data_IF_124503040062
#
_entry.id   IF_124503040062
#
_cell.length_a   1.000
_cell.length_b   1.000
_cell.length_c   1.000
_cell.angle_alpha   90.00
_cell.angle_beta   90.00
_cell.angle_gamma   90.00
#
_symmetry.space_group_name_H-M   'P 1'
#
loop_
_entity.id
_entity.type
_entity.pdbx_description
1 polymer ?
#
# COMPACT_ATOMS: atom_id res chain seq x y z
N UNK A 1 22.31 21.60 12.14
CA UNK A 1 21.16 22.08 12.98
C UNK A 1 21.46 21.40 14.44
N UNK A 2 21.81 21.50 15.81
CA UNK A 2 22.44 21.21 17.04
C UNK A 2 21.90 19.40 16.84
N UNK A 3 23.00 18.42 17.67
CA UNK A 3 23.08 17.33 18.17
C UNK A 3 21.23 17.32 18.33
N UNK A 4 21.19 16.07 18.22
CA UNK A 4 20.01 15.62 18.89
C UNK A 4 18.70 16.44 18.68
N UNK A 5 18.37 17.45 17.74
CA UNK A 5 17.28 17.98 17.22
C UNK A 5 16.51 17.31 16.19
N UNK A 6 15.48 16.61 16.36
CA UNK A 6 14.45 15.38 15.60
C UNK A 6 14.02 16.43 14.35
N UNK A 7 14.35 15.66 13.40
CA UNK A 7 13.73 16.56 11.87
C UNK A 7 12.39 15.62 11.27
N UNK A 8 11.89 16.10 10.34
CA UNK A 8 10.98 15.28 9.75
C UNK A 8 10.88 16.04 8.78
N UNK A 9 9.86 15.60 7.82
CA UNK A 9 9.91 16.11 6.49
C UNK A 9 8.27 17.07 6.49
N UNK A 10 8.30 17.91 5.86
CA UNK A 10 7.53 19.11 5.87
C UNK A 10 6.79 18.86 4.73
N UNK A 11 5.97 17.57 4.34
CA UNK A 11 5.10 17.09 3.48
C UNK A 11 3.47 17.47 3.68
N UNK A 12 2.89 17.46 2.38
CA UNK A 12 1.61 18.12 2.51
C UNK A 12 0.67 17.11 2.61
N UNK A 13 1.03 15.41 2.16
CA UNK A 13 0.30 14.28 2.14
C UNK A 13 0.73 13.57 3.17
N UNK A 14 0.22 12.16 3.79
CA UNK A 14 0.73 11.53 4.26
C UNK A 14 -0.48 10.38 3.95
N UNK A 15 0.26 9.14 4.17
CA UNK A 15 -0.90 7.64 3.86
C UNK A 15 -0.90 6.94 4.73
N UNK A 16 0.09 7.24 6.11
CA UNK A 16 -0.32 6.59 7.63
C UNK A 16 -1.36 6.73 8.00
N UNK A 17 -1.75 5.62 8.61
CA UNK A 17 -3.41 5.62 9.49
C UNK A 17 -2.67 5.50 10.90
N UNK A 18 -1.32 5.49 11.14
CA UNK A 18 -1.43 5.58 12.46
C UNK A 18 -1.46 6.07 13.80
N UNK A 19 -1.55 6.30 14.39
CA UNK A 19 -2.05 7.66 15.14
C UNK A 19 -0.33 7.92 15.68
N UNK A 20 -0.17 9.24 16.02
CA UNK A 20 0.90 10.07 16.15
C UNK A 20 0.69 11.37 17.24
N UNK A 21 1.70 11.52 17.84
CA UNK A 21 1.68 12.45 19.14
C UNK A 21 2.28 13.63 18.14
N UNK A 22 1.81 14.82 18.70
CA UNK A 22 2.00 16.30 17.65
C UNK A 22 3.42 16.39 17.49
N UNK A 23 4.12 16.09 16.00
CA UNK A 23 5.28 16.59 16.26
C UNK A 23 6.31 17.61 16.60
N UNK A 24 6.93 17.54 17.81
CA UNK A 24 8.30 18.40 18.17
C UNK A 24 9.41 18.68 17.18
N UNK A 25 9.21 18.68 15.81
CA UNK A 25 10.50 17.80 15.06
C UNK A 25 10.21 18.98 14.09
N UNK A 26 11.27 20.04 13.57
CA UNK A 26 11.70 20.56 12.58
C UNK A 26 11.67 20.07 11.24
N UNK A 27 10.42 20.65 10.52
CA UNK A 27 9.90 20.27 9.11
C UNK A 27 11.12 20.66 8.11
N UNK A 28 11.36 19.58 7.68
CA UNK A 28 12.37 19.67 6.22
C UNK A 28 11.43 20.36 5.02
N UNK A 29 11.84 20.91 3.78
CA UNK A 29 11.68 21.62 2.93
C UNK A 29 11.77 20.64 2.00
N UNK A 30 10.55 20.48 1.09
CA UNK A 30 10.47 18.91 0.24
C UNK A 30 9.81 19.42 -1.11
N UNK A 31 9.72 20.66 -1.23
CA UNK A 31 9.09 21.32 -2.77
C UNK A 31 10.11 20.75 -4.03
N UNK A 32 11.27 21.06 -3.81
CA UNK A 32 12.33 20.94 -4.83
C UNK A 32 12.41 19.16 -4.99
N UNK A 33 11.52 18.45 -4.49
CA UNK A 33 11.96 16.83 -4.85
C UNK A 33 10.55 16.51 -5.26
N UNK A 34 9.59 17.17 -5.53
CA UNK A 34 8.43 16.83 -6.10
C UNK A 34 8.13 15.99 -8.20
N UNK A 35 8.85 16.59 -8.49
CA UNK A 35 9.17 16.33 -9.98
C UNK A 35 10.38 14.90 -10.63
N UNK A 36 9.83 14.39 -11.72
CA UNK A 36 10.35 13.73 -12.63
C UNK A 36 11.27 14.42 -12.92
N UNK A 37 12.80 13.95 -12.92
CA UNK A 37 14.07 14.60 -13.11
C UNK A 37 14.16 14.19 -14.73
N UNK A 38 13.95 12.95 -15.07
CA UNK A 38 14.17 12.86 -16.52
C UNK A 38 13.66 11.34 -16.37
N UNK A 39 13.44 10.81 -18.18
CA UNK A 39 13.00 9.49 -18.32
C UNK A 39 13.63 8.67 -19.57
N UNK A 40 14.17 7.73 -19.18
CA UNK A 40 14.97 7.29 -20.32
C UNK A 40 14.06 6.16 -20.86
N UNK A 41 13.53 6.62 -22.74
CA UNK A 41 12.61 5.19 -22.91
C UNK A 41 13.36 4.25 -23.80
N UNK A 42 14.72 4.37 -23.92
CA UNK A 42 15.23 3.68 -24.37
C UNK A 42 15.88 2.52 -23.35
N UNK A 43 16.52 3.16 -22.11
CA UNK A 43 16.94 2.00 -20.87
C UNK A 43 15.83 1.72 -20.07
N UNK A 44 14.80 2.35 -20.35
CA UNK A 44 13.61 2.11 -19.93
C UNK A 44 13.94 2.57 -18.33
N UNK A 45 13.99 3.48 -17.90
CA UNK A 45 14.39 3.69 -16.24
C UNK A 45 13.92 5.47 -16.45
N UNK A 46 13.45 5.99 -15.23
CA UNK A 46 13.49 7.16 -15.01
C UNK A 46 14.26 7.78 -13.59
N UNK A 47 14.43 9.12 -13.43
CA UNK A 47 15.31 9.23 -12.09
C UNK A 47 14.06 10.56 -12.11
N UNK A 48 13.91 10.25 -10.72
CA UNK A 48 12.65 10.52 -9.87
C UNK A 48 13.09 11.58 -8.62
N UNK A 49 12.32 12.14 -8.36
CA UNK A 49 12.41 13.43 -6.68
C UNK A 49 11.65 12.74 -5.89
N UNK A 50 12.13 12.32 -5.20
CA UNK A 50 11.31 11.62 -3.70
C UNK A 50 10.64 11.84 -3.48
N UNK A 51 9.80 12.61 -3.55
CA UNK A 51 8.76 13.77 -3.27
C UNK A 51 7.39 13.23 -4.32
N UNK A 52 8.09 12.97 -4.91
CA UNK A 52 7.39 13.05 -6.79
C UNK A 52 6.13 11.72 -6.61
N UNK A 53 5.14 12.48 -6.92
CA UNK A 53 4.21 11.89 -6.93
C UNK A 53 3.73 10.19 -7.82
N UNK A 54 3.06 9.32 -7.43
CA UNK A 54 2.86 8.33 -8.78
C UNK A 54 2.27 8.72 -9.18
N UNK A 55 0.71 9.99 -9.37
CA UNK A 55 -0.03 10.72 -9.95
C UNK A 55 1.31 11.72 -11.29
N UNK A 56 2.25 11.99 -10.86
CA UNK A 56 3.25 12.49 -11.63
C UNK A 56 4.50 12.10 -12.28
N UNK A 57 4.23 10.79 -11.59
CA UNK A 57 5.45 9.86 -12.10
C UNK A 57 4.68 9.00 -13.44
N UNK A 58 3.81 8.80 -13.54
CA UNK A 58 2.83 7.83 -14.27
C UNK A 58 1.95 8.85 -15.39
N UNK A 59 1.73 9.98 -15.32
CA UNK A 59 1.37 11.41 -16.29
C UNK A 59 3.20 11.49 -16.89
N UNK A 60 4.08 11.31 -16.70
CA UNK A 60 5.56 11.86 -17.38
C UNK A 60 5.96 10.22 -17.95
N UNK A 61 5.33 9.46 -17.89
CA UNK A 61 6.07 8.19 -18.18
C UNK A 61 5.19 7.29 -19.21
N UNK A 62 4.21 7.76 -18.92
CA UNK A 62 2.74 6.98 -20.08
C UNK A 62 2.43 7.59 -21.45
N UNK A 63 2.93 8.86 -21.61
CA UNK A 63 3.42 9.26 -23.36
C UNK A 63 4.63 8.46 -23.49
N UNK A 64 5.31 8.01 -23.04
CA UNK A 64 6.56 7.06 -23.60
C UNK A 64 6.06 5.80 -24.16
N UNK A 65 4.76 5.41 -23.59
CA UNK A 65 4.34 3.59 -23.45
C UNK A 65 5.15 2.66 -22.50
N UNK A 66 5.16 3.85 -21.14
CA UNK A 66 5.97 2.93 -20.26
C UNK A 66 5.11 3.22 -18.86
N UNK A 67 5.48 2.63 -17.92
CA UNK A 67 4.94 2.66 -16.60
C UNK A 67 5.50 2.30 -15.57
N UNK A 68 5.96 2.50 -14.28
CA UNK A 68 6.69 1.84 -12.83
C UNK A 68 6.22 0.52 -13.00
N UNK A 69 7.18 -0.15 -12.57
CA UNK A 69 6.47 -1.33 -12.54
C UNK A 69 5.33 -2.19 -11.51
N UNK A 70 5.31 -1.47 -10.39
CA UNK A 70 4.40 -1.28 -9.74
C UNK A 70 4.37 0.50 -9.20
N UNK A 71 2.40 0.57 -9.33
CA UNK A 71 1.64 1.43 -9.19
C UNK A 71 1.26 1.41 -7.89
N UNK A 72 1.24 1.75 -7.11
CA UNK A 72 0.27 2.08 -5.58
C UNK A 72 -1.01 2.90 -6.31
N UNK A 73 -1.90 2.33 -5.93
CA UNK A 73 -3.69 3.02 -6.17
C UNK A 73 -3.90 4.25 -6.35
N UNK A 74 -3.67 4.70 -5.20
CA UNK A 74 -3.72 5.75 -4.34
C UNK A 74 -2.76 6.97 -4.90
N UNK A 75 -3.08 7.64 -5.74
CA UNK A 75 -2.31 9.27 -6.56
C UNK A 75 -1.58 9.95 -5.49
N UNK A 76 -1.89 10.21 -4.73
CA UNK A 76 -0.95 11.11 -4.05
C UNK A 76 0.27 10.04 -2.98
N UNK A 77 0.11 8.97 -3.40
CA UNK A 77 1.72 8.45 -2.61
C UNK A 77 2.56 8.46 -3.34
N UNK A 78 4.14 9.00 -2.57
CA UNK A 78 5.06 9.40 -3.32
C UNK A 78 6.32 8.17 -3.63
N UNK A 79 7.12 8.10 -4.55
CA UNK A 79 7.68 7.33 -4.78
C UNK A 79 8.73 6.63 -3.79
N UNK A 80 9.51 8.02 -2.72
CA UNK A 80 10.23 7.55 -1.97
C UNK A 80 9.48 7.27 -0.46
N UNK A 81 8.11 7.81 -0.41
CA UNK A 81 7.29 7.08 0.19
C UNK A 81 6.89 5.56 0.53
N UNK A 82 6.43 5.27 -1.17
CA UNK A 82 6.22 3.68 -1.36
C UNK A 82 7.49 2.49 -1.23
N UNK A 83 8.54 3.24 -1.29
CA UNK A 83 9.84 2.58 -1.14
C UNK A 83 10.46 2.43 0.38
N UNK A 84 10.18 3.67 1.15
CA UNK A 84 10.14 3.09 2.46
C UNK A 84 9.13 2.75 3.39
N UNK A 85 8.02 2.63 2.55
CA UNK A 85 6.45 2.26 3.37
C UNK A 85 6.33 1.00 2.71
N UNK A 86 6.52 -0.05 1.52
CA UNK A 86 5.66 -0.47 1.02
C UNK A 86 5.15 -0.24 0.58
N UNK A 87 4.75 -0.59 -1.13
CA UNK A 87 3.62 -0.28 -1.75
C UNK A 87 3.54 -1.56 -2.97
N UNK A 88 2.13 -2.21 -2.42
CA UNK A 88 1.67 -3.56 -2.81
C UNK A 88 0.81 -3.48 -3.85
N UNK A 89 0.62 -3.96 -5.20
CA UNK A 89 -0.49 -3.68 -6.31
C UNK A 89 -0.70 -4.84 -6.98
N UNK A 90 -1.38 -5.27 -7.73
CA UNK A 90 -2.16 -6.13 -8.74
C UNK A 90 -0.57 -6.40 -9.85
N UNK A 91 0.04 -6.15 -9.74
CA UNK A 91 1.47 -6.38 -10.55
C UNK A 91 2.64 -6.91 -9.49
N UNK A 92 2.09 -6.80 -8.37
CA UNK A 92 2.98 -7.09 -7.50
C UNK A 92 3.56 -9.05 -7.26
N UNK A 93 2.43 -9.39 -7.89
CA UNK A 93 2.85 -11.08 -8.26
C UNK A 93 3.77 -11.48 -9.36
N UNK A 94 4.03 -10.69 -9.73
CA UNK A 94 5.09 -10.58 -11.09
C UNK A 94 6.35 -9.95 -11.21
N UNK A 95 5.94 -8.72 -10.29
CA UNK A 95 7.48 -7.05 -10.87
C UNK A 95 7.56 -7.37 -8.69
N UNK A 96 7.11 -7.85 -8.15
CA UNK A 96 7.95 -7.79 -6.51
C UNK A 96 7.14 -6.10 -6.06
N UNK A 97 7.84 -5.57 -4.93
CA UNK A 97 7.68 -4.30 -4.59
C UNK A 97 8.16 -3.07 -5.18
N UNK A 98 7.75 -1.82 -4.90
CA UNK A 98 8.31 -0.50 -5.33
C UNK A 98 9.96 -1.01 -5.24
N UNK A 99 10.51 -0.81 -4.24
CA UNK A 99 11.81 -1.03 -3.94
C UNK A 99 12.90 -1.84 -4.52
N UNK A 100 12.33 -2.71 -5.43
CA UNK A 100 12.66 -4.09 -6.41
C UNK A 100 12.96 -3.43 -7.30
N UNK A 101 12.21 -2.71 -7.96
CA UNK A 101 13.05 -1.53 -9.28
C UNK A 101 13.40 -0.77 -8.96
N UNK A 102 14.19 -0.39 -7.83
CA UNK A 102 14.96 1.03 -7.55
C UNK A 102 16.57 0.38 -7.61
N UNK A 103 17.03 1.03 -9.21
CA UNK A 103 18.67 0.88 -9.42
C UNK A 103 19.66 1.37 -8.31
N UNK A 104 18.90 2.26 -8.17
CA UNK A 104 20.17 3.55 -7.19
C UNK A 104 19.43 4.42 -6.41
N UNK A 105 19.45 5.04 -5.54
CA UNK A 105 18.68 5.95 -4.45
C UNK A 105 19.45 6.94 -3.82
N UNK A 106 19.41 8.52 -3.83
CA UNK A 106 19.79 9.04 -3.11
C UNK A 106 19.55 9.55 -1.61
N UNK A 107 19.66 9.17 -0.62
CA UNK A 107 19.49 9.25 0.86
C UNK A 107 19.91 10.29 1.63
N UNK A 108 19.30 11.47 2.20
CA UNK A 108 19.32 12.24 3.10
C UNK A 108 19.49 11.69 4.74
N UNK A 109 20.26 10.96 5.25
CA UNK A 109 20.75 10.38 6.23
C UNK A 109 20.50 11.04 7.60
N UNK A 110 20.33 10.82 8.36
CA UNK A 110 20.40 11.45 9.98
C UNK A 110 21.67 11.76 10.31
N UNK A 111 22.85 11.72 9.55
CA UNK A 111 24.12 12.29 10.01
C UNK A 111 23.63 13.72 9.06
N UNK A 112 23.37 13.89 8.02
CA UNK A 112 22.65 15.24 7.60
C UNK A 112 24.07 15.14 6.27
N UNK A 113 24.13 14.01 5.75
CA UNK A 113 24.72 13.67 4.33
C UNK A 113 23.58 13.33 4.03
N UNK A 114 24.22 13.28 2.34
CA UNK A 114 23.49 12.82 1.12
C UNK A 114 24.34 11.64 0.86
N UNK A 115 23.90 10.25 0.59
CA UNK A 115 24.12 9.08 0.49
C UNK A 115 23.83 8.27 -0.31
N UNK A 116 24.36 8.31 -2.30
CA UNK A 116 24.16 7.09 -2.88
C UNK A 116 24.08 5.68 -2.21
N UNK A 117 23.20 4.50 -2.58
CA UNK A 117 22.64 3.85 -1.89
C UNK A 117 22.19 2.81 -3.25
N UNK A 118 22.76 1.52 -3.61
CA UNK A 118 23.07 0.63 -4.70
C UNK A 118 23.26 -0.58 -4.31
N UNK A 119 22.66 -2.27 -4.78
CA UNK A 119 23.03 -3.11 -4.59
C UNK A 119 24.80 -3.51 -4.42
N UNK A 120 25.63 -2.32 -5.10
CA UNK A 120 27.30 -2.39 -4.80
C UNK A 120 27.94 -0.95 -3.88
N UNK A 121 27.02 -0.14 -3.71
CA UNK A 121 27.50 0.73 -2.99
C UNK A 121 26.75 1.13 -1.80
N UNK A 122 26.97 1.27 -0.56
CA UNK A 122 26.29 1.29 0.56
C UNK A 122 25.55 0.19 1.33
N UNK A 123 25.29 -0.94 0.21
CA UNK A 123 24.46 -2.22 0.72
C UNK A 123 23.66 -2.03 1.20
N UNK A 124 24.39 -2.29 3.01
CA UNK A 124 23.58 -2.42 4.32
C UNK A 124 22.60 -1.37 4.10
N UNK A 125 23.16 0.34 3.67
CA UNK A 125 21.64 0.83 3.28
C UNK A 125 20.41 0.80 2.36
N UNK A 126 20.92 0.61 1.32
CA UNK A 126 19.69 0.13 0.67
C UNK A 126 18.96 -1.04 0.46
N UNK A 127 19.55 -2.13 1.51
CA UNK A 127 18.44 -3.21 1.53
C UNK A 127 17.88 -2.70 2.94
N UNK A 128 18.35 -2.35 3.78
CA UNK A 128 17.20 -1.73 5.32
C UNK A 128 16.52 -0.92 5.15
N UNK A 129 16.84 0.26 3.97
CA UNK A 129 15.64 1.11 3.24
C UNK A 129 14.67 0.72 2.99
N UNK A 130 13.72 -0.24 2.42
CA UNK A 130 12.79 -0.89 2.62
C UNK A 130 12.02 -1.12 3.92
N UNK A 131 11.04 -0.72 3.94
CA UNK A 131 9.74 -0.65 5.14
C UNK A 131 10.47 0.29 6.64
N UNK A 132 11.52 0.92 6.15
CA UNK A 132 11.97 1.92 7.66
C UNK A 132 11.04 3.31 7.65
N UNK A 133 9.98 3.40 7.12
CA UNK A 133 9.61 4.46 7.29
C UNK A 133 9.83 5.74 7.27
N UNK A 134 11.56 6.18 6.94
CA UNK A 134 12.22 6.98 7.19
C UNK A 134 12.64 7.26 8.62
N UNK A 135 12.90 6.28 8.80
CA UNK A 135 13.50 5.92 10.17
C UNK A 135 15.48 5.66 10.09
N UNK A 136 15.61 5.49 8.63
CA UNK A 136 17.07 5.48 8.70
C UNK A 136 17.52 6.89 7.67
N UNK A 137 16.66 7.42 6.88
CA UNK A 137 16.89 8.61 6.10
C UNK A 137 16.03 8.85 5.16
N UNK A 138 15.73 9.76 4.11
CA UNK A 138 14.67 10.29 3.41
C UNK A 138 15.21 9.94 1.88
N UNK A 139 14.58 9.81 0.74
CA UNK A 139 15.21 9.26 -0.66
C UNK A 139 14.60 10.87 -1.13
N UNK A 140 16.10 11.35 -1.53
CA UNK A 140 15.80 12.49 -2.22
C UNK A 140 15.82 12.48 -3.67
N UNK A 141 16.42 11.40 -3.98
CA UNK A 141 16.45 10.76 -5.52
C UNK A 141 16.26 9.77 -5.44
N UNK A 142 15.50 8.97 -6.95
CA UNK A 142 15.26 7.48 -7.28
C UNK A 142 15.51 7.36 -8.76
N UNK A 143 16.25 6.26 -8.77
CA UNK A 143 16.36 5.76 -10.40
C UNK A 143 15.60 4.25 -10.52
N UNK A 144 14.54 4.37 -10.95
CA UNK A 144 13.73 3.45 -10.79
C UNK A 144 13.88 2.27 -12.57
N UNK A 145 13.51 1.38 -12.47
CA UNK A 145 12.96 0.54 -13.55
C UNK A 145 11.70 1.12 -14.08
N UNK A 146 11.54 0.85 -15.25
CA UNK A 146 9.87 0.98 -15.81
C UNK A 146 9.70 -0.03 -16.73
N UNK A 147 8.62 0.04 -17.20
CA UNK A 147 7.75 -1.36 -18.13
C UNK A 147 7.06 -1.11 -19.32
N UNK A 148 7.46 -1.71 -20.22
CA UNK A 148 6.08 -0.88 -21.20
C UNK A 148 4.92 -1.43 -20.69
N UNK A 149 3.82 -0.56 -21.49
CA UNK A 149 2.71 -0.68 -20.77
C UNK A 149 1.31 -0.44 -22.12
N UNK A 150 0.83 -1.64 -22.59
CA UNK A 150 -0.28 -1.37 -23.10
C UNK A 150 -1.15 -0.35 -23.24
N UNK A 151 -2.21 0.37 -24.30
CA UNK A 151 -3.51 1.64 -24.45
C UNK A 151 -4.58 1.12 -23.34
N UNK A 152 -4.82 -0.15 -23.06
CA UNK A 152 -5.69 -1.05 -22.34
C UNK A 152 -5.20 -2.14 -21.43
N UNK A 153 -6.26 -2.31 -20.69
CA UNK A 153 -6.35 -3.44 -19.69
C UNK A 153 -7.63 -4.14 -19.61
N UNK A 154 -7.66 -5.01 -20.23
CA UNK A 154 -8.59 -6.17 -20.58
C UNK A 154 -8.97 -6.98 -18.98
N UNK A 155 -10.46 -6.82 -18.85
CA UNK A 155 -10.34 -7.12 -17.32
C UNK A 155 -11.42 -8.29 -17.10
N UNK A 156 -10.85 -9.24 -16.19
CA UNK A 156 -11.93 -10.63 -16.28
C UNK A 156 -12.14 -10.43 -14.69
N UNK A 157 -13.88 -10.70 -13.78
CA UNK A 157 -14.05 -10.82 -12.21
C UNK A 157 -14.60 -12.33 -12.60
N UNK A 158 -13.91 -12.91 -11.63
CA UNK A 158 -14.33 -14.11 -11.65
C UNK A 158 -14.78 -14.59 -10.39
N UNK A 159 -15.71 -14.86 -10.55
CA UNK A 159 -16.70 -15.00 -9.08
C UNK A 159 -16.55 -16.66 -8.25
N UNK A 160 -16.35 -16.99 -6.88
CA UNK A 160 -15.59 -17.81 -6.51
C UNK A 160 -16.93 -18.37 -5.02
N UNK A 161 -17.57 -19.05 -4.93
CA UNK A 161 -18.22 -19.40 -3.54
C UNK A 161 -17.43 -20.14 -2.23
N UNK A 162 -16.12 -20.54 -2.15
CA UNK A 162 -14.92 -20.88 -1.04
C UNK A 162 -14.16 -20.01 -1.54
N UNK A 163 -13.73 -19.98 0.05
CA UNK A 163 -12.05 -18.85 0.07
C UNK A 163 -11.24 -19.95 -0.58
N UNK A 164 -11.40 -21.20 -0.68
CA UNK A 164 -9.96 -22.31 -0.79
C UNK A 164 -10.08 -22.22 -2.56
N UNK A 165 -11.12 -22.42 -3.14
CA UNK A 165 -11.47 -22.17 -4.45
C UNK A 165 -10.63 -20.68 -4.79
N UNK A 166 -11.19 -19.42 -4.08
CA UNK A 166 -10.60 -18.48 -5.06
C UNK A 166 -9.06 -18.41 -4.45
N UNK A 167 -8.11 -18.96 -3.63
CA UNK A 167 -6.73 -18.79 -3.16
C UNK A 167 -6.22 -19.81 -3.96
N UNK A 168 -6.88 -21.22 -4.73
CA UNK A 168 -6.30 -21.98 -5.60
C UNK A 168 -6.08 -21.65 -6.91
N UNK A 169 -7.13 -20.87 -7.02
CA UNK A 169 -6.91 -20.31 -8.46
C UNK A 169 -6.18 -19.10 -8.48
N UNK A 170 -5.87 -18.24 -7.66
CA UNK A 170 -5.10 -17.25 -7.62
C UNK A 170 -3.52 -18.11 -6.94
N UNK A 171 -3.30 -19.31 -6.80
CA UNK A 171 -1.43 -19.89 -6.24
C UNK A 171 -1.65 -20.23 -8.28
N UNK A 172 -2.44 -20.58 -9.16
CA UNK A 172 -2.49 -20.92 -10.17
C UNK A 172 -2.11 -20.29 -11.29
N UNK A 173 -2.82 -19.45 -11.23
CA UNK A 173 -2.63 -18.01 -11.70
C UNK A 173 -0.88 -17.50 -11.54
N UNK A 174 -0.71 -17.10 -10.28
CA UNK A 174 0.94 -16.59 -9.70
C UNK A 174 1.59 -17.62 -10.65
N UNK A 175 1.50 -19.19 -10.52
CA UNK A 175 2.51 -20.06 -11.37
C UNK A 175 2.75 -20.56 -12.42
N UNK A 176 1.56 -19.98 -13.05
CA UNK A 176 1.63 -20.04 -14.54
C UNK A 176 1.68 -18.85 -15.29
N UNK A 177 1.39 -17.95 -14.70
CA UNK A 177 1.27 -16.13 -14.77
C UNK A 177 0.46 -16.10 -16.28
N UNK A 178 -0.71 -17.20 -15.92
CA UNK A 178 -1.83 -17.42 -17.30
C UNK A 178 -3.03 -17.73 -16.53
N UNK A 179 -4.02 -17.31 -17.49
CA UNK A 179 -4.97 -17.87 -17.33
C UNK A 179 -6.13 -18.19 -18.65
N UNK A 180 -6.39 -19.23 -18.44
CA UNK A 180 -7.14 -19.92 -19.93
C UNK A 180 -6.01 -20.07 -21.03
N UNK A 181 -4.63 -19.52 -21.23
CA UNK A 181 -4.15 -19.21 -22.25
C UNK A 181 -3.65 -17.78 -22.34
N UNK A 182 -4.53 -16.98 -22.05
CA UNK A 182 -4.78 -15.86 -21.85
C UNK A 182 -3.13 -15.22 -20.37
N UNK A 183 -2.24 -14.32 -21.29
CA UNK A 183 -1.23 -13.44 -19.83
C UNK A 183 -1.85 -12.99 -18.59
N UNK A 184 -1.29 -12.96 -17.88
CA UNK A 184 -2.50 -12.36 -16.64
C UNK A 184 -0.84 -11.73 -16.45
N UNK A 185 -0.88 -9.71 -16.30
CA UNK A 185 -0.24 -8.73 -15.94
C UNK A 185 -0.68 -8.53 -14.85
N UNK A 186 -1.98 -8.28 -14.21
CA UNK A 186 -2.26 -8.24 -13.41
C UNK A 186 -3.23 -9.25 -12.36
N UNK A 187 -3.09 -8.83 -11.03
CA UNK A 187 -3.76 -9.86 -10.11
C UNK A 187 -4.27 -8.98 -8.72
N UNK A 188 -5.72 -9.04 -8.48
CA UNK A 188 -6.03 -8.74 -7.48
C UNK A 188 -7.51 -9.27 -7.23
N UNK A 189 -7.88 -9.01 -5.74
CA UNK A 189 -8.86 -9.47 -5.48
C UNK A 189 -10.04 -9.05 -4.15
N UNK A 190 -11.22 -9.44 -4.12
CA UNK A 190 -11.97 -8.94 -3.17
C UNK A 190 -12.83 -10.07 -2.80
N UNK A 191 -13.05 -10.04 -0.92
CA UNK A 191 -14.09 -10.85 -0.49
C UNK A 191 -14.88 -9.97 0.39
N UNK A 192 -16.16 -10.37 -0.46
CA UNK A 192 -17.46 -9.89 0.28
C UNK A 192 -17.88 -10.87 1.45
N UNK A 193 -17.43 -12.04 1.70
CA UNK A 193 -18.54 -13.04 2.42
C UNK A 193 -17.41 -14.33 2.01
N UNK A 194 -17.78 -15.24 3.19
CA UNK A 194 -16.97 -16.72 2.72
C UNK A 194 -17.87 -16.68 1.88
N UNK A 195 -18.84 -16.76 0.95
CA UNK A 195 -19.62 -17.60 -0.21
C UNK A 195 -19.30 -16.66 -1.60
N UNK A 196 -18.90 -15.00 -1.10
CA UNK A 196 -18.79 -14.45 -2.26
C UNK A 196 -17.87 -13.53 -2.68
N UNK A 197 -16.80 -14.07 -3.66
CA UNK A 197 -15.38 -13.18 -3.49
C UNK A 197 -15.08 -13.54 -5.21
N UNK A 198 -14.03 -12.50 -5.27
CA UNK A 198 -13.47 -12.57 -6.48
C UNK A 198 -11.66 -12.37 -7.16
N UNK A 199 -11.11 -12.74 -8.07
CA UNK A 199 -10.49 -12.83 -8.50
C UNK A 199 -10.97 -10.89 -10.02
N UNK A 200 -9.87 -10.08 -9.64
CA UNK A 200 -9.53 -9.40 -11.29
C UNK A 200 -8.74 -9.73 -11.24
N UNK A 201 -8.74 -10.27 -12.66
CA UNK A 201 -7.62 -10.12 -13.94
C UNK A 201 -7.50 -9.78 -14.88
N UNK A 202 -6.37 -8.84 -14.75
CA UNK A 202 -6.47 -8.04 -15.55
C UNK A 202 -5.41 -8.31 -17.05
N UNK A 203 -5.26 -8.55 -18.50
CA UNK A 203 -4.47 -8.43 -19.36
C UNK A 203 -4.51 -7.34 -20.41
N UNK A 204 -3.30 -6.67 -20.30
CA UNK A 204 -2.47 -5.44 -20.87
C UNK A 204 -3.10 -6.31 -22.57
N UNK A 205 -3.73 -4.80 -23.18
CA UNK A 205 -4.34 -5.26 -24.96
C UNK A 205 -3.84 -3.77 -25.12
N UNK A 206 -3.63 -3.71 -26.91
CA UNK A 206 -3.84 -2.66 -27.40
C UNK A 206 -4.95 -2.42 -28.27
N UNK A 207 -5.76 -3.62 -28.43
CA UNK A 207 -7.30 -3.33 -28.62
C UNK A 207 -8.24 -2.67 -27.94
N UNK A 208 -8.17 -1.41 -29.15
CA UNK A 208 -9.69 -0.83 -28.53
C UNK A 208 -10.84 -1.45 -28.62
N UNK A 209 -12.21 -0.44 -27.63
CA UNK A 209 -13.13 -0.89 -27.97
C UNK A 209 -13.88 0.25 -26.31
N UNK A 210 -15.52 -0.06 -26.30
CA UNK A 210 -15.70 0.49 -25.28
C UNK A 210 -15.24 0.30 -23.81
N UNK A 211 -15.21 1.65 -22.94
CA UNK A 211 -14.31 0.87 -21.43
C UNK A 211 -15.30 2.03 -20.72
N UNK A 212 -14.58 1.22 -19.53
CA UNK A 212 -15.53 1.99 -18.17
C UNK A 212 -14.98 3.36 -17.62
N UNK A 213 -15.51 3.61 -16.95
CA UNK A 213 -14.81 5.24 -15.97
C UNK A 213 -15.55 5.09 -14.81
N UNK A 214 -14.49 4.44 -14.08
CA UNK A 214 -13.98 4.34 -12.67
C UNK A 214 -13.37 5.57 -11.71
N UNK A 215 -12.68 5.93 -12.64
CA UNK A 215 -12.38 7.55 -12.64
C UNK A 215 -13.05 9.14 -12.32
N UNK A 216 -14.45 8.76 -12.92
CA UNK A 216 -15.14 10.07 -12.84
C UNK A 216 -16.74 9.64 -12.42
N UNK A 217 -17.19 8.30 -12.86
CA UNK A 217 -18.64 8.10 -12.86
C UNK A 217 -18.77 6.91 -12.09
N UNK A 218 -18.42 5.80 -12.27
CA UNK A 218 -18.62 4.78 -11.73
C UNK A 218 -17.95 4.24 -10.19
N UNK A 219 -18.50 3.25 -9.92
CA UNK A 219 -17.31 2.54 -8.30
C UNK A 219 -17.01 1.11 -8.66
N UNK A 220 -15.21 1.67 -8.67
CA UNK A 220 -15.41 0.03 -9.68
C UNK A 220 -15.37 -1.05 -8.25
N UNK A 221 -15.41 -1.01 -6.95
CA UNK A 221 -15.67 -2.58 -6.14
C UNK A 221 -17.01 -3.13 -6.52
N UNK A 222 -17.90 -1.99 -6.63
CA UNK A 222 -19.51 -2.31 -6.91
C UNK A 222 -19.40 -2.96 -7.93
N UNK A 223 -18.49 -2.96 -9.04
CA UNK A 223 -18.93 -3.27 -10.57
C UNK A 223 -18.51 -4.91 -10.57
N UNK A 224 -17.53 -5.24 -9.94
CA UNK A 224 -16.79 -6.60 -9.30
C UNK A 224 -17.94 -7.61 -9.09
N UNK A 225 -18.92 -7.11 -8.26
CA UNK A 225 -20.05 -7.96 -7.93
C UNK A 225 -21.17 -8.35 -9.01
N UNK A 226 -21.08 -9.94 -9.18
CA UNK A 226 -22.02 -10.36 -10.21
C UNK A 226 -22.50 -11.83 -9.65
N UNK A 227 -23.62 -12.30 -10.22
CA UNK A 227 -24.25 -13.59 -9.50
C UNK A 227 -23.86 -14.94 -10.03
N UNK A 228 -22.79 -15.11 -11.50
CA UNK A 228 -22.39 -16.14 -11.50
C UNK A 228 -21.11 -16.04 -12.63
N UNK A 229 -20.51 -17.11 -12.45
CA UNK A 229 -19.42 -16.58 -13.83
C UNK A 229 -18.12 -16.20 -14.33
N UNK A 230 -18.18 -15.64 -15.01
CA UNK A 230 -17.06 -14.20 -15.21
C UNK A 230 -17.65 -13.20 -16.12
N UNK A 231 -17.74 -11.86 -14.98
CA UNK A 231 -17.91 -10.54 -16.03
C UNK A 231 -16.26 -9.80 -16.95
N UNK A 232 -17.07 -9.51 -17.82
CA UNK A 232 -15.40 -8.83 -19.12
C UNK A 232 -15.90 -7.43 -18.84
N UNK A 233 -14.80 -6.37 -18.83
CA UNK A 233 -14.51 -4.72 -18.80
C UNK A 233 -13.49 -4.93 -19.45
N UNK A 234 -12.90 -3.40 -19.71
CA UNK A 234 -12.12 -3.14 -20.48
C UNK A 234 -11.95 -1.41 -19.84
N UNK A 235 -10.55 -0.83 -19.58
CA UNK A 235 -10.25 0.21 -19.00
C UNK A 235 -9.35 1.16 -19.80
N UNK A 236 -8.96 2.15 -20.33
CA UNK A 236 -7.58 2.78 -20.13
C UNK A 236 -6.46 2.03 -19.48
N UNK A 237 -4.96 2.17 -19.60
CA UNK A 237 -4.42 1.77 -18.67
C UNK A 237 -4.25 3.09 -17.58
N UNK A 238 -4.53 4.42 -18.11
CA UNK A 238 -4.87 5.42 -16.99
C UNK A 238 -5.64 4.80 -15.53
N UNK A 239 -7.20 4.72 -16.72
CA UNK A 239 -8.47 4.16 -15.56
C UNK A 239 -8.24 3.15 -14.38
N UNK A 240 -7.39 2.23 -15.61
CA UNK A 240 -7.01 0.51 -14.55
C UNK A 240 -6.03 1.38 -13.41
N UNK A 241 -4.87 2.12 -14.09
CA UNK A 241 -3.91 2.55 -12.44
C UNK A 241 -4.89 2.76 -11.17
N UNK A 242 -5.81 4.24 -11.27
CA UNK A 242 -6.26 4.69 -10.73
C UNK A 242 -8.00 4.24 -10.06
N UNK A 243 -8.21 3.12 -10.42
CA UNK A 243 -9.55 2.76 -10.30
C UNK A 243 -10.15 2.55 -8.68
N UNK A 244 -9.32 2.35 -7.90
CA UNK A 244 -9.09 2.36 -6.19
C UNK A 244 -9.65 3.79 -5.76
N UNK A 245 -8.71 4.21 -6.46
CA UNK A 245 -8.44 5.95 -5.63
C UNK A 245 -10.09 6.89 -5.83
N UNK A 246 -10.65 6.44 -6.67
CA UNK A 246 -11.73 7.40 -6.79
C UNK A 246 -12.97 7.46 -5.47
N UNK A 247 -13.07 6.15 -5.02
CA UNK A 247 -13.56 5.71 -3.85
C UNK A 247 -12.70 5.59 -2.69
N UNK A 248 -11.29 5.58 -2.73
CA UNK A 248 -10.67 5.40 -2.02
C UNK A 248 -10.83 3.83 -1.14
N UNK A 249 -10.92 2.94 -2.16
CA UNK A 249 -11.49 1.46 -2.45
C UNK A 249 -13.43 1.31 -1.98
N UNK A 250 -13.39 1.46 -0.70
CA UNK A 250 -14.59 2.01 -0.58
C UNK A 250 -15.23 2.60 1.02
N UNK A 251 -13.61 3.39 1.50
CA UNK A 251 -13.70 3.83 2.25
C UNK A 251 -14.21 4.93 1.85
N UNK A 252 -14.75 5.80 1.03
CA UNK A 252 -15.61 6.73 0.75
C UNK A 252 -17.29 6.79 0.84
N UNK A 253 -17.73 5.61 0.96
CA UNK A 253 -19.14 5.18 1.64
C UNK A 253 -19.25 6.07 2.67
N UNK A 254 -18.01 5.78 3.76
CA UNK A 254 -18.30 6.72 5.23
C UNK A 254 -18.84 7.89 5.53
N UNK A 255 -18.25 8.39 3.93
CA UNK A 255 -18.76 10.05 4.06
C UNK A 255 -20.31 9.99 3.28
N UNK A 256 -20.75 9.29 2.73
CA UNK A 256 -21.71 9.15 2.10
C UNK A 256 -21.92 9.44 0.44
N UNK A 257 -20.66 9.63 0.24
CA UNK A 257 -20.14 10.17 -1.46
C UNK A 257 -20.77 8.75 -2.36
N UNK A 258 -21.04 7.47 -2.03
CA UNK A 258 -21.84 6.65 -2.98
C UNK A 258 -22.93 6.86 -2.80
N UNK A 259 -23.50 7.35 -2.34
CA UNK A 259 -25.36 7.40 -1.96
C UNK A 259 -25.50 8.89 -3.50
N UNK A 260 -26.68 7.87 -4.34
CA UNK A 260 -26.85 8.28 -5.89
C UNK A 260 -27.09 9.99 -5.92
N UNK A 261 -27.56 10.38 -5.22
CA UNK A 261 -28.34 11.70 -5.02
C UNK A 261 -26.79 12.35 -4.85
N UNK A 262 -26.16 11.97 -3.64
CA UNK A 262 -24.88 12.66 -3.16
C UNK A 262 -24.12 12.71 -4.33
N UNK A 263 -23.77 11.40 -4.67
CA UNK A 263 -22.72 11.48 -6.12
C UNK A 263 -22.55 11.67 -7.15
N UNK A 264 -24.30 12.72 -7.39
CA UNK A 264 -24.56 12.95 -8.65
C UNK A 264 -23.97 14.61 -8.29
N UNK A 265 -23.84 15.44 -7.59
CA UNK A 265 -23.71 16.66 -6.78
C UNK A 265 -22.28 16.73 -6.38
N UNK A 266 -21.79 15.62 -5.83
CA UNK A 266 -20.17 15.34 -5.80
C UNK A 266 -19.31 16.18 -6.67
N UNK A 267 -18.32 16.85 -6.92
CA UNK A 267 -17.56 17.45 -7.54
C UNK A 267 -16.35 16.19 -8.13
N UNK A 268 -16.29 16.38 -9.06
CA UNK A 268 -15.54 15.08 -9.54
C UNK A 268 -14.22 15.18 -9.28
N UNK A 269 -13.08 16.69 -9.03
CA UNK A 269 -12.20 16.91 -8.56
C UNK A 269 -11.61 16.62 -7.00
N UNK A 270 -13.34 16.13 -5.95
CA UNK A 270 -13.15 15.51 -4.69
C UNK A 270 -13.06 14.33 -4.71
N UNK A 271 -13.93 14.08 -5.72
CA UNK A 271 -13.91 11.96 -5.97
C UNK A 271 -12.13 11.54 -5.99
N UNK A 272 -11.10 11.47 -5.23
CA UNK A 272 -9.82 10.74 -4.68
C UNK A 272 -9.67 10.94 -3.16
N UNK A 273 -9.00 9.65 -3.38
CA UNK A 273 -8.33 9.38 -2.22
C UNK A 273 -7.08 10.87 -1.29
N UNK A 274 -7.00 11.24 -1.83
CA UNK A 274 -6.21 12.92 -1.20
C UNK A 274 -7.39 13.91 -0.57
N UNK A 275 -8.66 13.83 -0.92
CA UNK A 275 -9.76 14.68 -0.54
C UNK A 275 -10.51 13.97 0.81
N UNK A 276 -10.65 12.15 0.90
CA UNK A 276 -10.95 11.91 2.22
C UNK A 276 -10.25 11.59 2.98
N UNK A 277 -8.78 11.60 2.99
CA UNK A 277 -7.84 11.60 3.63
C UNK A 277 -7.71 12.80 4.48
N UNK A 278 -7.83 13.51 3.72
CA UNK A 278 -8.24 15.63 4.42
C UNK A 278 -9.77 15.65 5.71
N UNK A 279 -10.86 14.35 4.84
CA UNK A 279 -11.74 14.74 5.54
C UNK A 279 -11.95 13.47 7.05
N UNK A 280 -10.81 12.77 6.77
CA UNK A 280 -10.68 12.00 7.87
C UNK A 280 -9.66 12.64 9.13
N UNK A 281 -8.73 13.01 8.54
CA UNK A 281 -7.77 14.04 9.45
C UNK A 281 -9.28 15.44 10.33
N UNK A 282 -9.76 15.86 9.74
CA UNK A 282 -10.82 16.79 10.31
C UNK A 282 -11.51 15.84 11.13
N UNK A 283 -11.98 14.57 10.82
CA UNK A 283 -12.90 13.78 11.74
C UNK A 283 -12.23 12.92 12.92
N UNK A 284 -10.98 12.75 13.03
CA UNK A 284 -9.47 12.21 13.96
C UNK A 284 -9.43 13.89 15.01
N UNK A 285 -9.19 14.70 14.51
CA UNK A 285 -8.96 16.35 15.17
C UNK A 285 -10.14 16.74 15.78
N UNK A 286 -11.48 16.95 15.34
CA UNK A 286 -12.63 16.69 16.31
C UNK A 286 -13.72 15.88 16.73
N UNK A 287 -13.52 14.58 16.40
CA UNK A 287 -13.83 13.30 17.06
C UNK A 287 -15.68 13.73 16.86
N UNK A 288 -15.97 14.02 15.81
CA UNK A 288 -17.29 14.56 15.26
C UNK A 288 -18.13 13.11 15.54
N UNK A 289 -17.76 12.17 14.48
CA UNK A 289 -18.45 10.80 14.91
C UNK A 289 -18.20 9.75 16.30
N UNK A 290 -17.18 10.03 17.33
CA UNK A 290 -17.11 9.67 18.16
C UNK A 290 -18.35 10.14 19.34
N UNK A 291 -18.16 11.70 18.93
CA UNK A 291 -19.39 12.42 19.69
C UNK A 291 -21.08 11.99 19.27
N UNK A 292 -21.32 12.13 17.97
CA UNK A 292 -22.48 11.48 17.76
C UNK A 292 -22.87 9.86 17.86
N UNK A 293 -22.08 9.20 18.41
CA UNK A 293 -21.84 7.82 18.45
C UNK A 293 -22.37 8.13 20.54
N UNK A 294 -21.24 8.37 20.61
CA UNK A 294 -21.79 8.91 22.42
C UNK A 294 -23.42 9.47 22.27
N UNK A 295 -23.75 10.43 21.82
CA UNK A 295 -24.87 10.75 21.95
C UNK A 295 -25.88 9.88 21.80
N UNK A 296 -25.49 9.13 21.04
CA UNK A 296 -26.93 7.91 20.26
C UNK A 296 -26.48 6.48 21.12
N UNK A 297 -26.06 6.71 22.20
CA UNK A 297 -25.82 5.31 23.24
C UNK A 297 -24.91 4.32 22.31
N UNK A 298 -24.08 4.56 21.68
CA UNK A 298 -23.33 3.55 21.12
C UNK A 298 -21.89 3.19 21.69
N UNK A 299 -21.01 2.57 21.68
CA UNK A 299 -19.51 2.71 22.54
C UNK A 299 -18.85 3.11 21.54
N UNK A 300 -17.95 3.56 22.01
CA UNK A 300 -16.68 3.92 21.40
C UNK A 300 -15.92 2.63 19.99
N UNK A 301 -15.44 2.99 18.90
CA UNK A 301 -15.28 2.18 18.16
C UNK A 301 -13.48 2.52 18.44
N UNK A 302 -12.81 1.17 17.79
CA UNK A 302 -11.60 0.73 17.35
C UNK A 302 -11.24 1.03 16.46
N UNK A 303 -10.31 1.31 15.70
CA UNK A 303 -9.70 1.51 14.04
C UNK A 303 -9.35 0.48 13.69
N UNK A 304 -9.46 -0.44 13.00
CA UNK A 304 -8.75 -1.88 12.80
C UNK A 304 -8.92 -1.37 10.65
N UNK A 305 -7.39 -1.36 10.40
CA UNK A 305 -6.68 -0.65 9.32
C UNK A 305 -5.72 -1.18 9.40
N UNK A 306 -5.48 -1.95 8.38
CA UNK A 306 -4.27 -2.96 8.31
C UNK A 306 -3.67 -3.40 7.00
N UNK A 307 -2.95 -3.54 6.38
CA UNK A 307 -2.10 -4.44 5.83
C UNK A 307 -1.69 -5.98 5.72
N UNK A 308 -1.62 -6.92 6.03
CA UNK A 308 -1.53 -8.33 6.34
C UNK A 308 -0.68 -9.03 5.28
N UNK A 309 0.26 -9.64 4.96
CA UNK A 309 1.00 -10.53 4.27
C UNK A 309 1.16 -12.04 4.96
N UNK A 310 0.17 -12.84 4.45
CA UNK A 310 0.11 -14.19 4.44
C UNK A 310 0.72 -15.08 3.35
N UNK A 311 1.17 -16.38 3.83
CA UNK A 311 1.87 -17.43 2.94
C UNK A 311 0.74 -17.70 2.03
N UNK A 312 0.42 -18.12 0.88
CA UNK A 312 -0.40 -18.22 0.00
C UNK A 312 -1.33 -19.49 0.65
N UNK A 313 -0.75 -20.65 0.89
CA UNK A 313 -1.03 -21.40 1.32
C UNK A 313 -1.38 -21.85 2.85
N UNK A 314 -1.46 -20.75 3.40
CA UNK A 314 -2.54 -20.12 4.60
C UNK A 314 -3.64 -18.91 4.58
N UNK A 315 -3.17 -18.54 3.15
CA UNK A 315 -4.14 -17.45 3.28
C UNK A 315 -6.11 -17.89 3.02
N UNK A 316 -6.33 -18.80 2.57
CA UNK A 316 -7.57 -19.41 3.08
C UNK A 316 -7.85 -19.68 4.19
N UNK A 317 -6.91 -20.49 5.38
CA UNK A 317 -7.23 -20.24 6.82
C UNK A 317 -7.57 -18.84 7.47
N UNK A 318 -6.47 -17.88 7.18
CA UNK A 318 -6.55 -16.78 7.82
C UNK A 318 -7.90 -15.98 6.85
N UNK A 319 -8.39 -16.06 5.79
CA UNK A 319 -9.70 -15.63 5.44
C UNK A 319 -10.62 -15.93 6.19
N UNK A 320 -11.34 -17.32 6.50
CA UNK A 320 -11.92 -17.92 7.41
C UNK A 320 -12.28 -17.60 8.56
N UNK A 321 -10.95 -17.37 9.43
CA UNK A 321 -10.49 -16.99 10.70
C UNK A 321 -10.96 -15.68 10.85
N UNK A 322 -10.11 -14.67 10.18
CA UNK A 322 -10.74 -13.34 10.23
C UNK A 322 -12.39 -13.33 9.86
N UNK A 323 -13.37 -13.40 8.76
CA UNK A 323 -14.50 -13.39 8.96
C UNK A 323 -15.40 -14.08 10.28
N UNK A 324 -15.09 -14.77 10.68
CA UNK A 324 -15.65 -15.56 11.37
C UNK A 324 -15.13 -14.81 12.83
N UNK A 325 -13.96 -13.95 12.61
CA UNK A 325 -13.70 -13.36 14.27
C UNK A 325 -13.34 -11.96 14.03
N UNK A 326 -13.42 -11.30 12.73
CA UNK A 326 -13.53 -9.52 13.34
C UNK A 326 -14.84 -9.32 12.07
N UNK A 327 -15.48 -8.80 12.27
CA UNK A 327 -16.93 -8.11 11.23
C UNK A 327 -16.32 -7.10 10.56
N UNK A 328 -15.63 -7.40 9.54
CA UNK A 328 -15.05 -6.55 8.10
C UNK A 328 -15.45 -6.97 7.13
N UNK A 329 -15.85 -6.38 6.42
CA UNK A 329 -15.88 -6.69 4.93
C UNK A 329 -16.46 -5.22 4.37
N UNK A 330 -15.56 -5.05 2.90
CA UNK A 330 -14.87 -6.21 2.41
C UNK A 330 -13.55 -5.93 2.50
N UNK A 331 -12.88 -7.39 1.92
CA UNK A 331 -11.74 -7.38 2.20
C UNK A 331 -10.82 -7.19 1.02
N UNK A 332 -9.63 -6.65 0.51
CA UNK A 332 -8.62 -5.73 -0.38
C UNK A 332 -7.84 -7.77 -0.55
N UNK A 333 -7.47 -8.76 -1.42
CA UNK A 333 -6.49 -9.94 -1.37
C UNK A 333 -5.57 -9.08 -2.81
N UNK A 334 -4.09 -8.79 -2.77
CA UNK A 334 -3.28 -8.55 -3.36
C UNK A 334 -2.31 -9.63 -3.15
N UNK A 335 -1.85 -10.86 -4.24
CA UNK A 335 -0.99 -11.35 -4.40
C UNK A 335 0.36 -10.84 -4.71
N UNK A 336 1.96 -11.19 -3.86
CA UNK A 336 2.95 -10.43 -3.93
C UNK A 336 3.81 -11.62 -4.22
N UNK A 337 4.97 -11.37 -4.73
CA UNK A 337 6.15 -12.31 -4.46
C UNK A 337 7.40 -11.50 -5.08
N UNK A 338 8.35 -11.58 -3.60
CA UNK A 338 9.62 -11.45 -4.12
C UNK A 338 10.46 -11.55 -4.89
N UNK A 339 10.94 -10.92 -6.19
CA UNK A 339 11.94 -11.14 -6.73
C UNK A 339 13.84 -11.38 -6.56
N UNK A 340 13.81 -10.38 -5.54
CA UNK A 340 15.47 -10.62 -4.66
C UNK A 340 14.98 -10.70 -3.04
N UNK A 341 15.75 -10.92 -2.65
CA UNK A 341 15.59 -11.58 -0.97
C UNK A 341 16.96 -10.47 -0.15
N UNK A 342 17.03 -10.27 0.80
CA UNK A 342 18.12 -9.92 2.13
C UNK A 342 17.37 -8.46 2.36
N UNK A 343 16.12 -8.42 2.23
CA UNK A 343 15.48 -7.31 3.15
C UNK A 343 15.39 -6.99 4.59
N UNK A 344 16.09 -6.62 5.42
CA UNK A 344 16.26 -6.88 6.75
C UNK A 344 14.90 -6.64 7.71
N UNK A 345 14.18 -5.60 7.00
CA UNK A 345 12.99 -4.78 7.34
C UNK A 345 11.75 -5.50 7.20
N UNK A 346 11.66 -6.30 5.98
CA UNK A 346 10.52 -7.17 5.48
C UNK A 346 11.40 -8.49 4.67
N UNK A 347 11.13 -9.59 5.92
CA UNK A 347 11.87 -10.78 5.84
C UNK A 347 10.94 -11.83 5.22
N UNK A 348 10.44 -11.59 4.22
CA UNK A 348 9.53 -12.66 3.22
C UNK A 348 10.48 -12.95 2.44
N UNK A 349 10.24 -14.17 2.19
CA UNK A 349 10.93 -15.17 1.45
C UNK A 349 10.97 -15.47 -0.35
N UNK A 350 12.32 -14.64 -0.94
CA UNK A 350 12.02 -14.36 -2.12
C UNK A 350 11.30 -15.96 -2.71
N UNK A 351 10.78 -15.13 -4.74
CA UNK A 351 10.35 -16.40 -4.93
C UNK A 351 8.83 -16.67 -4.35
N UNK A 352 8.68 -17.40 -2.77
CA UNK A 352 7.41 -17.03 -2.28
C UNK A 352 6.42 -16.55 -2.52
N UNK A 353 4.97 -16.72 -3.08
CA UNK A 353 3.96 -16.01 -3.05
C UNK A 353 3.21 -15.93 -1.61
N UNK A 354 2.99 -14.82 -1.23
CA UNK A 354 2.48 -14.44 0.02
C UNK A 354 1.33 -13.41 -0.91
N UNK A 355 -0.04 -13.14 0.00
CA UNK A 355 -1.28 -12.51 -0.29
C UNK A 355 -1.59 -11.32 1.10
N UNK A 356 -1.28 -9.94 0.24
CA UNK A 356 -1.61 -9.55 1.31
C UNK A 356 -2.85 -9.23 1.17
N UNK A 357 -3.29 -8.95 1.96
CA UNK A 357 -5.05 -9.15 2.69
C UNK A 357 -5.25 -7.50 3.61
N UNK A 358 -5.91 -6.62 2.80
CA UNK A 358 -6.75 -5.50 3.02
C UNK A 358 -7.82 -5.35 3.71
N UNK A 359 -7.79 -4.41 4.93
CA UNK A 359 -9.08 -4.25 4.98
C UNK A 359 -9.37 -2.81 6.17
N UNK A 360 -9.82 -1.98 6.02
CA UNK A 360 -10.15 -0.63 6.77
C UNK A 360 -11.47 -0.45 6.99
N UNK A 361 -11.66 -0.23 8.08
CA UNK A 361 -12.88 -0.07 8.69
C UNK A 361 -12.71 -0.02 10.56
N UNK A 362 -13.95 -0.18 11.07
CA UNK A 362 -14.04 0.33 12.46
C UNK A 362 -14.52 -0.80 12.99
N UNK A 363 -14.59 -1.56 13.80
CA UNK A 363 -15.21 -2.45 15.42
C UNK A 363 -15.67 -1.75 16.44
N UNK A 364 -16.68 -2.43 16.97
CA UNK A 364 -16.70 -1.59 18.76
C UNK A 364 -15.42 -1.72 19.49
N UNK A 365 -15.27 -1.11 20.34
CA UNK A 365 -14.19 -1.55 21.53
C UNK A 365 -14.20 -2.48 21.97
N UNK A 366 -13.37 -3.31 22.45
CA UNK A 366 -13.13 -4.72 23.21
C UNK A 366 -12.96 -3.83 24.70
N UNK A 367 -12.47 -5.19 25.54
CA UNK A 367 -12.17 -4.92 26.85
C UNK A 367 -10.78 -3.98 26.88
N UNK A 368 -10.04 -4.23 25.87
CA UNK A 368 -8.40 -3.36 26.18
C UNK A 368 -8.30 -2.37 24.67
N UNK A 369 -7.64 -1.80 24.85
CA UNK A 369 -7.38 -0.71 23.87
C UNK A 369 -6.37 -1.27 22.52
N UNK A 370 -6.94 -1.66 21.51
CA UNK A 370 -6.34 -2.64 19.87
C UNK A 370 -6.39 -4.08 20.57
N UNK A 371 -7.43 -4.23 21.37
CA UNK A 371 -7.63 -5.83 21.18
C UNK A 371 -8.35 -6.29 20.09
N UNK A 372 -8.90 -6.26 18.91
CA UNK A 372 -8.80 -6.43 17.29
C UNK A 372 -7.77 -6.67 16.65
N UNK A 373 -6.94 -5.44 16.87
CA UNK A 373 -5.51 -4.95 15.68
C UNK A 373 -4.61 -6.60 16.32
N UNK A 374 -4.46 -6.34 18.11
CA UNK A 374 -3.39 -7.50 18.47
C UNK A 374 -4.13 -8.90 18.20
N UNK A 375 -5.18 -9.00 18.30
CA UNK A 375 -5.91 -10.73 17.71
C UNK A 375 -5.13 -10.76 16.46
N UNK A 376 -5.40 -9.96 15.25
CA UNK A 376 -5.21 -10.17 14.01
C UNK A 376 -3.33 -10.14 14.21
N UNK A 377 -2.63 -9.22 14.53
CA UNK A 377 -1.06 -9.30 14.73
C UNK A 377 -0.87 -10.37 15.51
N UNK A 378 -1.44 -11.00 16.58
CA UNK A 378 -1.11 -12.68 16.86
C UNK A 378 -1.22 -13.99 15.67
N UNK A 379 -2.91 -13.86 14.80
CA UNK A 379 -3.24 -14.91 13.87
C UNK A 379 -2.12 -14.68 12.93
N UNK A 380 -2.11 -13.34 12.33
CA UNK A 380 -0.56 -13.23 11.23
C UNK A 380 0.50 -13.96 11.97
N UNK A 381 1.32 -13.50 13.25
CA UNK A 381 2.30 -14.07 13.51
C UNK A 381 2.46 -16.22 13.18
N UNK A 382 1.09 -16.37 13.76
CA UNK A 382 0.55 -17.47 13.93
C UNK A 382 1.09 -18.07 12.87
N UNK A 383 0.59 -17.69 11.71
CA UNK A 383 0.91 -18.08 10.30
C UNK A 383 1.65 -17.82 9.09
N UNK A 384 2.66 -17.31 9.93
CA UNK A 384 3.90 -16.85 9.25
C UNK A 384 4.13 -15.95 8.43
N UNK A 385 2.77 -14.67 8.41
CA UNK A 385 2.82 -13.59 8.10
C UNK A 385 3.45 -12.68 8.00
N UNK A 386 3.25 -11.79 7.75
CA UNK A 386 3.97 -10.06 8.28
C UNK A 386 2.97 -9.00 8.31
N UNK A 387 3.20 -8.13 8.70
CA UNK A 387 2.15 -6.64 8.72
C UNK A 387 3.21 -5.70 8.41
N UNK A 388 2.39 -4.95 7.24
CA UNK A 388 3.00 -3.50 7.29
C UNK A 388 3.00 -2.47 8.15
N UNK A 389 3.59 -1.50 8.22
CA UNK A 389 3.78 -0.64 9.41
C UNK A 389 3.14 0.40 9.18
N UNK A 390 2.16 0.35 7.95
CA UNK A 390 1.65 1.95 7.99
C UNK A 390 0.69 1.98 8.84
N UNK A 391 0.12 1.10 9.43
CA UNK A 391 -0.93 1.40 10.43
C UNK A 391 -0.47 1.28 11.67
N UNK A 392 -1.32 1.41 13.24
CA UNK A 392 -1.21 1.07 14.54
C UNK A 392 -0.49 -0.34 14.56
N UNK A 393 0.40 -0.33 15.46
CA UNK A 393 1.04 -2.11 16.00
C UNK A 393 1.18 -1.79 17.07
N UNK A 394 1.24 -3.12 17.95
CA UNK A 394 0.84 -3.56 19.28
C UNK A 394 1.88 -4.34 19.75
N UNK A 395 3.05 -4.66 18.99
CA UNK A 395 4.27 -6.10 19.33
C UNK A 395 5.27 -5.20 20.61
N UNK A 396 5.64 -5.96 21.23
CA UNK A 396 6.22 -5.80 22.04
C UNK A 396 7.85 -5.75 21.57
N UNK A 397 8.81 -4.69 22.28
CA UNK A 397 10.29 -4.63 21.48
C UNK A 397 11.10 -5.86 21.26
N UNK A 398 10.61 -7.00 21.52
CA UNK A 398 11.38 -8.07 21.45
C UNK A 398 10.47 -8.98 19.91
N UNK A 399 9.38 -8.63 20.07
CA UNK A 399 8.67 -9.61 18.91
C UNK A 399 8.96 -8.44 17.77
N UNK A 400 8.88 -7.46 18.09
CA UNK A 400 9.43 -5.94 16.84
C UNK A 400 10.97 -6.27 16.41
N UNK A 401 11.88 -6.73 17.64
CA UNK A 401 12.84 -6.98 17.24
C UNK A 401 13.05 -8.09 16.26
N UNK A 402 12.43 -9.09 16.18
CA UNK A 402 12.44 -10.36 15.72
C UNK A 402 11.98 -10.05 13.92
N UNK A 403 11.08 -9.43 14.04
CA UNK A 403 10.10 -9.20 12.80
C UNK A 403 10.60 -8.01 12.03
N UNK A 404 11.55 -7.14 12.47
CA UNK A 404 11.48 -5.90 11.65
C UNK A 404 12.87 -5.41 11.79
N UNK A 405 13.98 -6.02 11.74
CA UNK A 405 15.65 -6.33 11.54
C UNK A 405 16.34 -6.54 12.39
N UNK A 406 15.65 -6.14 13.71
CA UNK A 406 16.68 -6.20 14.88
C UNK A 406 17.89 -5.75 14.98
N UNK A 407 18.94 -6.21 15.06
CA UNK A 407 19.88 -6.04 14.75
C UNK A 407 21.09 -5.42 13.73
N UNK A 408 20.10 -5.87 12.48
CA UNK A 408 20.59 -5.09 11.09
C UNK A 408 20.15 -3.90 10.90
N UNK A 409 18.79 -3.70 11.55
CA UNK A 409 18.63 -2.11 11.51
C UNK A 409 18.99 -1.29 12.08
N UNK A 410 19.85 -2.30 13.95
CA UNK A 410 20.09 -1.17 14.69
C UNK A 410 21.47 -0.70 14.20
N UNK A 411 22.44 -1.68 13.51
CA UNK A 411 23.61 -1.10 13.25
C UNK A 411 23.59 -0.17 11.51
N UNK A 412 22.91 -0.46 11.00
CA UNK A 412 22.79 0.32 10.13
C UNK A 412 22.14 2.03 10.64
N UNK A 413 21.04 1.78 11.79
CA UNK A 413 20.98 3.02 12.35
C UNK A 413 21.55 3.54 12.95
N UNK A 414 22.58 2.77 13.75
CA UNK A 414 24.38 3.65 14.28
C UNK A 414 24.71 4.34 13.79
N UNK A 415 24.94 3.98 11.82
CA UNK A 415 25.94 3.81 10.93
C UNK A 415 25.93 5.79 10.55
N UNK A 416 24.30 5.53 9.94
CA UNK A 416 23.81 6.16 9.25
C UNK A 416 22.78 7.81 10.29
N UNK A 417 22.45 7.46 11.36
CA UNK A 417 22.14 8.35 12.09
C UNK A 417 22.74 8.38 13.64
N UNK A 418 23.71 8.83 13.47
CA UNK A 418 25.04 8.66 14.94
C UNK A 418 24.20 9.44 15.81
N UNK A 419 23.65 10.50 15.65
CA UNK A 419 23.42 11.42 16.52
C UNK A 419 21.82 11.54 16.80
N UNK A 420 20.94 10.52 16.30
CA UNK A 420 19.77 9.83 16.82
C UNK A 420 18.74 11.52 16.54
N UNK A 421 18.76 11.76 15.24
CA UNK A 421 17.89 12.78 14.19
C UNK A 421 16.82 12.60 14.20
N UNK A 422 16.45 11.25 13.58
CA UNK A 422 15.48 10.85 12.97
C UNK A 422 15.18 9.47 13.93
N UNK A 423 13.75 9.30 14.41
CA UNK A 423 12.88 8.80 15.51
C UNK A 423 13.05 6.86 15.05
N UNK A 424 13.25 6.68 15.82
CA UNK A 424 13.54 4.96 16.12
C UNK A 424 12.27 4.36 15.39
N UNK A 425 12.63 3.21 14.95
CA UNK A 425 11.35 2.62 14.36
C UNK A 425 10.23 1.91 14.68
N UNK A 426 10.54 1.15 16.06
CA UNK A 426 9.31 1.15 17.15
C UNK A 426 8.86 1.83 17.39
N UNK A 427 9.95 3.21 18.24
CA UNK A 427 9.20 4.37 18.81
C UNK A 427 8.55 4.99 17.74
N UNK A 428 8.69 4.84 16.63
CA UNK A 428 7.58 5.77 15.37
C UNK A 428 6.25 4.66 14.70
N UNK A 429 6.62 3.04 15.29
CA UNK A 429 5.37 2.23 14.71
C UNK A 429 4.32 1.99 15.76
N UNK A 430 5.26 1.39 16.97
CA UNK A 430 4.63 1.08 18.25
C UNK A 430 4.09 2.21 19.16
N UNK A 431 5.57 2.84 19.73
CA UNK A 431 4.97 4.02 20.27
C UNK A 431 4.68 5.23 19.71
N UNK A 432 4.11 5.30 18.92
CA UNK A 432 2.96 6.01 18.10
C UNK A 432 3.78 7.97 18.26
N UNK A 433 5.33 7.94 18.25
CA UNK A 433 6.07 9.28 18.62
C UNK A 433 5.84 10.05 17.09
#
# INVERSE_FOLDING_TARGET
MPPGTSVRLAKPTSNLFRSRAKPNARGLETTGLTSVIAVDPKARTADVGGMCTYENLVAATLPHGLAPLVVPQLKSITLGGAVTGLGIESASFRNGLPHESVLEMDILTGAGEVVTASPTEHEDLYRAFPNSYGTLGYAVRLRIKLEPVSAFVALGHLRFHTLTDLVAAMDQIIASGHLDGDRVDYLDGVVFSADESYLCVGTQTATSGPVSDYTGRQIYYRSIQHEEGITHDRLTIHDYLWRWDTDWFWCSEAFGAQRPRIRRLWPRRYRRSSFYSKLMRYEQRFQIGDRIERRNGRPPRERVVQDVEVPIWRCAEFLDWFLANVPIAPIWLCPLRLQGGGWPLYPIPPQQPYVNVGFWSTVPVGSTEGETNRLIERKVSELQGHKSLYSDSYYSPEEFGELYGGESYRNVKKRYDPNSRLLDLYAKAVQRR
#
